data_IF_084799516883
#
_entry.id   IF_084799516883
#
_cell.length_a   1.000
_cell.length_b   1.000
_cell.length_c   1.000
_cell.angle_alpha   90.00
_cell.angle_beta   90.00
_cell.angle_gamma   90.00
#
_symmetry.space_group_name_H-M   'P 1'
#
loop_
_entity.id
_entity.type
_entity.pdbx_description
1 polymer ?
#
# COMPACT_ATOMS: atom_id res chain seq x y z
N UNK A 1 -22.35 -23.94 0.82
CA UNK A 1 -22.99 -23.02 2.01
C UNK A 1 -24.49 -22.27 1.68
N UNK A 2 -25.52 -22.62 2.86
CA UNK A 2 -26.94 -22.66 2.71
C UNK A 2 -27.03 -20.60 3.06
N UNK A 3 -27.78 -20.66 2.89
CA UNK A 3 -28.53 -18.70 2.64
C UNK A 3 -28.57 -18.78 4.84
N UNK A 4 -28.63 -20.09 5.22
CA UNK A 4 -29.01 -19.66 6.69
C UNK A 4 -27.47 -19.61 7.10
N UNK A 5 -26.21 -20.42 6.55
CA UNK A 5 -24.89 -20.39 6.81
C UNK A 5 -24.62 -19.08 6.58
N UNK A 6 -24.78 -18.43 5.72
CA UNK A 6 -24.57 -16.87 5.42
C UNK A 6 -24.72 -16.34 5.92
N UNK A 7 -26.28 -16.11 6.38
CA UNK A 7 -26.84 -15.08 7.13
C UNK A 7 -26.19 -15.10 8.71
N UNK A 8 -26.22 -16.09 9.02
CA UNK A 8 -25.31 -16.01 10.45
C UNK A 8 -23.49 -16.21 10.56
N UNK A 9 -23.11 -16.38 9.28
CA UNK A 9 -21.61 -15.76 9.09
C UNK A 9 -21.91 -14.27 9.20
N UNK A 10 -22.38 -14.10 8.30
CA UNK A 10 -22.26 -12.04 8.38
C UNK A 10 -22.86 -11.99 9.58
N UNK A 11 -23.81 -12.26 10.62
CA UNK A 11 -24.43 -11.59 11.33
C UNK A 11 -23.36 -11.95 12.69
N UNK A 12 -22.85 -12.95 12.90
CA UNK A 12 -21.45 -13.07 13.23
C UNK A 12 -20.08 -12.78 13.21
N UNK A 13 -19.57 -11.90 12.06
CA UNK A 13 -18.75 -11.40 11.48
C UNK A 13 -19.03 -9.69 12.00
N UNK A 14 -20.35 -9.26 11.91
CA UNK A 14 -20.49 -8.09 12.25
C UNK A 14 -20.53 -7.76 13.88
N UNK A 15 -21.05 -8.67 14.43
CA UNK A 15 -21.39 -8.80 16.01
C UNK A 15 -19.87 -9.17 16.39
N UNK A 16 -18.76 -9.68 15.83
CA UNK A 16 -17.44 -10.16 16.07
C UNK A 16 -17.99 -11.22 16.95
N UNK A 17 -18.60 -11.80 17.35
CA UNK A 17 -19.30 -13.18 17.63
C UNK A 17 -18.11 -14.56 17.50
N UNK A 18 -17.46 -15.31 18.22
CA UNK A 18 -16.83 -16.60 18.15
C UNK A 18 -16.59 -17.13 16.68
N UNK A 19 -15.42 -17.64 16.43
CA UNK A 19 -15.59 -18.75 15.28
C UNK A 19 -13.90 -18.55 15.11
N UNK A 20 -13.00 -19.59 14.39
CA UNK A 20 -12.30 -20.00 14.49
C UNK A 20 -11.69 -19.38 12.81
N UNK A 21 -12.65 -18.93 12.18
CA UNK A 21 -12.59 -18.21 11.04
C UNK A 21 -12.98 -17.21 11.01
N UNK A 22 -12.86 -16.32 11.63
CA UNK A 22 -13.36 -14.55 11.09
C UNK A 22 -12.81 -14.19 9.80
N UNK A 23 -13.84 -14.74 8.70
CA UNK A 23 -13.46 -14.02 7.62
C UNK A 23 -14.04 -12.75 7.60
N UNK A 24 -13.19 -11.74 6.86
CA UNK A 24 -13.96 -10.40 6.58
C UNK A 24 -14.96 -10.44 5.69
N UNK A 25 -15.76 -9.85 5.92
CA UNK A 25 -17.22 -9.73 4.90
C UNK A 25 -17.01 -9.50 3.90
N UNK A 26 -16.24 -9.09 3.10
CA UNK A 26 -16.41 -9.17 1.68
C UNK A 26 -15.62 -10.28 1.31
N UNK A 27 -15.10 -11.23 2.01
CA UNK A 27 -14.25 -12.64 1.44
C UNK A 27 -15.90 -13.63 1.57
N UNK A 28 -16.54 -13.24 2.47
CA UNK A 28 -17.69 -14.31 2.86
C UNK A 28 -19.00 -14.04 2.07
N UNK A 29 -19.16 -12.85 1.97
CA UNK A 29 -20.10 -11.96 0.37
C UNK A 29 -19.46 -12.79 -0.49
N UNK A 30 -18.68 -12.71 -1.35
CA UNK A 30 -18.20 -12.94 -2.18
C UNK A 30 -17.93 -14.87 -2.55
N UNK A 31 -17.55 -15.27 -1.74
CA UNK A 31 -17.41 -16.60 -1.57
C UNK A 31 -18.66 -17.24 -1.48
N UNK A 32 -19.79 -16.95 -0.92
CA UNK A 32 -21.19 -16.60 -1.03
C UNK A 32 -21.86 -16.74 -2.70
N UNK A 33 -21.24 -15.79 -3.00
CA UNK A 33 -22.00 -15.28 -4.53
C UNK A 33 -21.47 -16.14 -5.43
N UNK A 34 -20.11 -16.11 -4.81
CA UNK A 34 -19.45 -17.41 -6.81
C UNK A 34 -19.71 -18.71 -5.86
N UNK A 35 -19.77 -19.55 -4.91
CA UNK A 35 -20.18 -20.79 -4.81
C UNK A 35 -21.12 -20.89 -4.84
N UNK A 36 -21.81 -20.47 -3.91
CA UNK A 36 -22.96 -20.65 -3.62
C UNK A 36 -24.28 -19.96 -4.74
N UNK A 37 -23.79 -19.12 -5.23
CA UNK A 37 -25.48 -18.66 -6.31
C UNK A 37 -24.97 -18.65 -7.85
N UNK A 38 -23.68 -18.67 -8.30
CA UNK A 38 -23.25 -18.84 -9.35
C UNK A 38 -22.60 -20.50 -9.25
N UNK A 39 -22.48 -21.08 -8.59
CA UNK A 39 -21.58 -22.70 -8.49
C UNK A 39 -20.71 -22.53 -9.14
N UNK A 40 -19.83 -21.49 -9.31
CA UNK A 40 -18.82 -21.58 -9.69
C UNK A 40 -17.39 -21.22 -9.13
N UNK A 41 -17.35 -21.28 -8.30
CA UNK A 41 -15.99 -21.45 -7.32
C UNK A 41 -14.75 -20.59 -7.83
N UNK A 42 -14.28 -21.38 -9.02
CA UNK A 42 -13.51 -21.01 -9.88
C UNK A 42 -13.09 -19.35 -10.53
N UNK A 43 -14.55 -18.65 -10.03
CA UNK A 43 -14.53 -17.29 -10.64
C UNK A 43 -13.92 -16.45 -9.10
N UNK A 44 -13.77 -16.75 -8.55
CA UNK A 44 -13.71 -16.12 -6.91
C UNK A 44 -12.58 -15.20 -7.37
N UNK A 45 -11.67 -15.25 -7.45
CA UNK A 45 -10.42 -14.81 -8.19
C UNK A 45 -10.91 -13.25 -9.47
N UNK A 46 -11.38 -14.14 -9.99
CA UNK A 46 -11.98 -12.79 -10.98
C UNK A 46 -12.52 -11.63 -10.33
N UNK A 47 -13.83 -11.95 -9.72
CA UNK A 47 -14.43 -10.77 -8.99
C UNK A 47 -13.36 -10.25 -8.81
N UNK A 48 -12.26 -10.63 -7.55
CA UNK A 48 -11.75 -10.33 -6.62
C UNK A 48 -10.75 -9.13 -7.81
N UNK A 49 -10.18 -9.46 -8.67
CA UNK A 49 -9.24 -8.90 -9.62
C UNK A 49 -10.16 -7.68 -10.19
N UNK A 50 -11.29 -8.09 -10.71
CA UNK A 50 -12.29 -7.15 -10.87
C UNK A 50 -12.36 -5.67 -10.07
N UNK A 51 -12.36 -6.19 -8.63
CA UNK A 51 -12.81 -5.01 -7.80
C UNK A 51 -11.53 -4.20 -7.65
N UNK A 52 -10.30 -5.54 -7.24
CA UNK A 52 -9.09 -4.51 -6.78
C UNK A 52 -8.69 -3.74 -8.36
N UNK A 53 -9.09 -3.98 -9.33
CA UNK A 53 -8.63 -3.39 -10.57
C UNK A 53 -9.73 -1.97 -10.79
N UNK A 54 -10.39 -1.99 -10.70
CA UNK A 54 -11.76 -1.01 -10.55
C UNK A 54 -10.58 0.29 -9.77
N UNK A 55 -10.65 0.01 -8.85
CA UNK A 55 -10.21 0.98 -7.44
C UNK A 55 -9.19 1.05 -7.93
N UNK A 56 -7.60 0.27 -8.23
CA UNK A 56 -6.30 0.85 -8.34
C UNK A 56 -6.35 1.65 -10.09
N UNK A 57 -6.89 1.06 -10.78
CA UNK A 57 -6.73 1.63 -12.02
C UNK A 57 -7.78 2.97 -12.09
N UNK A 58 -8.62 3.39 -11.91
CA UNK A 58 -9.23 4.15 -11.52
C UNK A 58 -8.22 5.21 -10.42
N UNK A 59 -7.91 5.03 -9.43
CA UNK A 59 -6.96 5.56 -8.95
C UNK A 59 -5.55 6.28 -9.44
N UNK A 60 -4.83 5.51 -10.48
CA UNK A 60 -4.35 6.13 -11.43
C UNK A 60 -4.43 6.99 -12.36
N UNK A 61 -5.85 6.65 -13.29
CA UNK A 61 -5.83 7.71 -14.06
C UNK A 61 -6.40 9.06 -13.48
N UNK A 62 -6.56 9.34 -12.42
CA UNK A 62 -6.60 10.74 -11.82
C UNK A 62 -4.86 10.90 -10.94
N UNK A 63 -4.48 10.20 -10.52
CA UNK A 63 -2.90 10.49 -10.23
C UNK A 63 -2.30 11.14 -11.98
N UNK A 64 -2.42 10.17 -12.39
CA UNK A 64 -1.53 10.35 -13.78
C UNK A 64 -2.51 11.43 -14.83
N UNK A 65 -3.35 12.41 -14.65
CA UNK A 65 -3.92 12.95 -15.08
C UNK A 65 -2.96 14.23 -15.82
N UNK A 66 -2.63 14.01 -17.25
CA UNK A 66 -2.01 15.03 -17.94
C UNK A 66 -0.07 14.46 -18.16
N UNK A 67 -0.03 13.16 -17.65
CA UNK A 67 0.93 12.56 -17.92
C UNK A 67 1.92 12.72 -18.95
N UNK A 68 1.10 12.60 -20.26
CA UNK A 68 1.66 13.06 -21.69
C UNK A 68 2.53 14.21 -22.20
N UNK A 69 2.07 15.34 -21.30
CA UNK A 69 2.45 16.94 -21.43
C UNK A 69 3.74 16.95 -20.51
N UNK A 70 4.13 16.03 -20.47
CA UNK A 70 5.33 16.71 -19.15
C UNK A 70 6.76 15.68 -19.52
N UNK A 71 7.86 16.41 -19.31
CA UNK A 71 8.97 15.41 -19.52
C UNK A 71 9.73 15.63 -17.91
N UNK A 72 10.18 14.26 -17.21
CA UNK A 72 10.59 14.37 -16.31
C UNK A 72 12.18 13.89 -15.89
N UNK A 73 12.78 14.57 -15.33
CA UNK A 73 13.84 14.36 -14.93
C UNK A 73 14.47 12.70 -14.66
N UNK A 74 15.04 12.04 -15.10
CA UNK A 74 15.28 10.43 -14.46
C UNK A 74 14.92 10.07 -13.06
N UNK A 75 15.14 10.56 -12.00
CA UNK A 75 15.21 10.90 -10.58
C UNK A 75 13.85 10.49 -10.40
N UNK A 76 13.11 11.71 -10.69
CA UNK A 76 11.79 12.17 -10.71
C UNK A 76 10.83 10.80 -11.24
N UNK A 77 11.21 10.49 -12.40
CA UNK A 77 10.74 9.71 -12.89
C UNK A 77 10.88 7.80 -12.33
N UNK A 78 11.84 7.44 -11.79
CA UNK A 78 12.41 6.18 -11.22
C UNK A 78 11.75 6.47 -9.98
N UNK A 79 11.61 7.45 -9.49
CA UNK A 79 10.63 7.69 -7.96
C UNK A 79 9.10 7.41 -8.39
N UNK A 80 8.42 7.98 -9.28
CA UNK A 80 7.32 7.76 -9.71
C UNK A 80 7.21 6.41 -9.99
N UNK A 81 8.07 5.48 -10.89
CA UNK A 81 7.69 4.34 -11.24
C UNK A 81 7.99 3.59 -9.56
N UNK A 82 8.79 3.93 -8.72
CA UNK A 82 8.78 3.09 -7.38
C UNK A 82 7.72 3.52 -6.52
N UNK A 83 6.93 4.45 -6.55
CA UNK A 83 5.50 4.61 -5.68
C UNK A 83 4.23 3.56 -6.68
N UNK A 84 4.15 3.86 -7.84
CA UNK A 84 3.54 3.02 -8.83
C UNK A 84 3.93 1.57 -8.69
N UNK A 85 4.93 0.84 -7.80
CA UNK A 85 5.79 -0.69 -7.47
C UNK A 85 5.44 -0.71 -6.26
N UNK A 86 5.31 -0.08 -5.29
CA UNK A 86 4.72 0.35 -3.58
C UNK A 86 3.97 -1.42 -3.79
N UNK A 87 2.51 -0.73 -4.56
CA UNK A 87 1.47 -1.74 -4.39
C UNK A 87 0.93 -2.19 -6.15
N UNK A 88 1.27 -2.66 -7.04
CA UNK A 88 0.77 -2.72 -7.94
C UNK A 88 0.47 -4.02 -7.52
N UNK A 89 -0.19 -4.61 -9.71
CA UNK A 89 -1.07 -5.70 -9.84
C UNK A 89 -1.00 -7.21 -8.76
N UNK A 90 0.01 -7.28 -8.42
CA UNK A 90 0.23 -8.49 -7.22
C UNK A 90 -0.39 -8.45 -5.98
N UNK A 91 -0.79 -7.40 -5.75
CA UNK A 91 -1.52 -6.84 -4.74
C UNK A 91 -2.72 -7.71 -4.70
N UNK A 92 -3.58 -7.69 -5.78
CA UNK A 92 -4.47 -8.97 -5.88
C UNK A 92 -4.62 -10.18 -4.87
N UNK A 93 -3.20 -11.06 -5.02
CA UNK A 93 -2.92 -11.79 -3.92
C UNK A 93 -3.60 -11.85 -2.89
N UNK A 94 -2.81 -10.59 -1.80
CA UNK A 94 -3.67 -10.48 -1.04
C UNK A 94 -5.03 -9.97 -0.68
N UNK A 95 -5.41 -10.39 -1.40
CA UNK A 95 -7.30 -10.32 -2.04
C UNK A 95 -7.82 -9.13 -0.72
N UNK A 96 -7.45 -9.20 0.62
CA UNK A 96 -8.31 -8.47 1.41
C UNK A 96 -7.98 -7.08 1.92
N UNK A 97 -6.43 -6.95 2.10
CA UNK A 97 -5.73 -5.89 2.10
C UNK A 97 -5.16 -5.08 1.67
N UNK A 98 -5.45 -4.95 0.46
CA UNK A 98 -5.03 -4.38 -0.50
C UNK A 98 -5.66 -4.26 -1.37
N UNK A 99 -7.48 -4.36 -1.51
CA UNK A 99 -8.45 -4.07 -2.15
C UNK A 99 -8.91 -3.08 -0.83
N UNK A 100 -9.00 -3.27 0.39
CA UNK A 100 -9.14 -1.87 1.50
C UNK A 100 -7.84 -0.98 1.12
N UNK A 101 -7.07 -0.80 0.88
CA UNK A 101 -6.30 0.23 0.34
C UNK A 101 -6.67 1.06 -0.86
N UNK A 102 -7.31 0.10 -1.82
CA UNK A 102 -6.96 0.53 -3.15
C UNK A 102 -8.60 1.61 -3.19
N UNK A 103 -9.78 0.96 -2.42
CA UNK A 103 -10.92 1.66 -2.17
C UNK A 103 -10.64 2.59 -1.32
N UNK A 104 -10.10 2.47 -0.24
CA UNK A 104 -10.33 3.84 0.47
C UNK A 104 -8.67 5.18 -0.18
N UNK A 105 -8.13 4.75 -1.32
CA UNK A 105 -7.18 6.04 -1.63
C UNK A 105 -8.57 6.40 -3.04
N UNK A 106 -9.10 5.46 -3.55
CA UNK A 106 -10.02 6.20 -4.63
C UNK A 106 -11.06 6.64 -4.14
N UNK A 107 -11.70 6.48 -3.13
CA UNK A 107 -12.51 7.51 -1.75
C UNK A 107 -12.11 8.50 -2.32
N UNK A 108 -11.03 8.67 -1.53
CA UNK A 108 -10.77 10.14 -1.05
C UNK A 108 -10.49 10.60 -2.23
N UNK A 109 -9.08 10.63 -3.14
CA UNK A 109 -9.25 11.19 -4.19
C UNK A 109 -10.55 11.79 -5.10
N UNK A 110 -11.91 10.40 -4.96
CA UNK A 110 -12.74 10.94 -5.58
C UNK A 110 -13.87 12.07 -4.68
N UNK A 111 -13.75 11.93 -3.47
CA UNK A 111 -13.80 13.08 -2.67
C UNK A 111 -13.79 14.12 -2.36
N UNK A 112 -12.05 14.08 -2.44
CA UNK A 112 -11.57 15.56 -2.20
C UNK A 112 -11.80 16.32 -3.53
N UNK A 113 -11.71 15.73 -4.96
CA UNK A 113 -12.05 15.86 -6.39
C UNK A 113 -13.48 16.65 -6.31
N UNK A 114 -14.48 15.70 -6.06
CA UNK A 114 -15.89 16.16 -6.63
C UNK A 114 -16.76 16.43 -5.05
N UNK A 115 -16.45 16.60 -3.99
CA UNK A 115 -16.76 17.10 -2.83
C UNK A 115 -18.38 16.29 -2.69
N UNK A 116 -18.71 14.93 -3.59
CA UNK A 116 -19.74 13.87 -3.74
C UNK A 116 -19.51 13.20 -1.94
N UNK A 117 -20.77 13.02 -1.43
CA UNK A 117 -21.34 12.45 -0.08
C UNK A 117 -21.39 10.39 -0.35
N UNK A 118 -21.27 10.36 -1.31
CA UNK A 118 -21.36 8.79 -1.43
C UNK A 118 -19.57 8.43 -1.55
N UNK A 119 -18.64 8.98 -1.64
CA UNK A 119 -17.10 9.00 -1.59
C UNK A 119 -17.26 8.46 0.04
N UNK A 120 -17.52 9.40 0.07
CA UNK A 120 -17.53 9.10 2.18
C UNK A 120 -18.10 8.04 3.08
N UNK A 121 -19.45 7.18 2.45
CA UNK A 121 -20.10 5.81 2.12
C UNK A 121 -18.80 4.89 1.68
N UNK A 122 -17.87 5.31 0.76
CA UNK A 122 -17.25 4.50 0.04
C UNK A 122 -15.74 4.43 1.17
N UNK A 123 -15.25 5.71 1.98
CA UNK A 123 -14.29 5.61 2.75
C UNK A 123 -14.68 4.86 3.56
N UNK A 124 -15.89 4.58 4.40
CA UNK A 124 -16.04 3.63 5.38
C UNK A 124 -15.92 2.25 5.15
N UNK A 125 -16.34 1.92 3.95
CA UNK A 125 -16.31 0.23 3.25
C UNK A 125 -15.15 -0.15 3.63
N UNK A 126 -13.86 0.14 3.50
CA UNK A 126 -12.39 -0.72 3.91
C UNK A 126 -12.49 -1.44 5.08
N UNK A 127 -12.97 -1.18 6.76
CA UNK A 127 -13.29 -2.24 7.59
C UNK A 127 -13.81 -3.31 7.02
N UNK A 128 -14.69 -2.96 6.43
CA UNK A 128 -15.96 -4.25 5.46
C UNK A 128 -14.99 -5.41 4.88
N UNK A 129 -14.19 -4.86 4.36
CA UNK A 129 -13.35 -5.63 3.31
C UNK A 129 -12.17 -6.21 3.97
N UNK A 130 -11.64 -5.54 4.97
CA UNK A 130 -10.93 -5.89 5.84
C UNK A 130 -10.92 -5.54 7.35
N UNK A 131 -10.94 -5.89 8.56
CA UNK A 131 -10.96 -5.43 9.80
C UNK A 131 -9.60 -4.47 10.30
N UNK A 132 -8.46 -4.74 9.89
CA UNK A 132 -7.72 -4.16 9.83
C UNK A 132 -7.45 -2.39 9.37
N UNK A 133 -8.22 -2.38 8.38
CA UNK A 133 -8.55 -1.30 8.06
C UNK A 133 -9.61 -0.72 8.90
N UNK A 134 -10.41 -0.78 9.99
CA UNK A 134 -10.84 0.05 10.62
C UNK A 134 -10.01 1.40 11.56
N UNK A 135 -8.74 0.77 11.67
CA UNK A 135 -7.77 1.87 12.86
C UNK A 135 -7.19 2.77 11.33
N UNK A 136 -6.56 2.08 10.51
CA UNK A 136 -6.34 2.51 9.28
C UNK A 136 -6.95 3.88 7.98
N UNK A 137 -8.51 3.71 8.26
CA UNK A 137 -8.99 4.41 7.66
C UNK A 137 -9.12 6.07 8.88
N UNK A 138 -8.44 5.65 9.96
CA UNK A 138 -9.11 6.78 11.03
C UNK A 138 -7.95 8.14 10.46
N UNK A 139 -7.05 8.26 9.85
CA UNK A 139 -6.25 9.56 9.06
C UNK A 139 -6.84 10.25 8.21
N UNK A 140 -7.77 8.81 7.19
CA UNK A 140 -8.23 9.47 5.90
C UNK A 140 -9.66 10.20 6.68
N UNK A 141 -10.63 10.05 8.05
CA UNK A 141 -11.37 10.55 8.46
C UNK A 141 -11.13 11.84 9.01
N UNK A 142 -9.91 11.81 9.68
CA UNK A 142 -9.01 13.17 10.12
C UNK A 142 -9.20 14.02 9.32
N UNK A 143 -8.49 14.04 8.17
CA UNK A 143 -8.25 14.88 6.93
C UNK A 143 -9.34 15.42 6.70
N UNK A 144 -10.94 14.51 6.71
CA UNK A 144 -12.22 14.84 5.88
C UNK A 144 -12.58 15.92 6.85
N UNK A 145 -12.83 15.80 8.03
CA UNK A 145 -13.50 16.66 9.20
C UNK A 145 -12.59 17.43 9.44
N UNK A 146 -11.58 17.63 9.83
CA UNK A 146 -10.31 18.65 9.87
C UNK A 146 -9.32 19.55 8.92
N UNK A 147 -9.69 18.94 7.69
CA UNK A 147 -9.18 19.97 6.56
C UNK A 147 -7.18 19.11 6.19
N UNK A 148 -6.96 19.74 5.67
CA UNK A 148 -5.32 19.55 5.38
C UNK A 148 -4.92 20.93 6.57
N UNK A 149 -4.41 20.34 7.66
CA UNK A 149 -3.45 21.01 8.30
C UNK A 149 -1.87 20.81 8.65
N UNK A 150 -1.19 21.22 7.08
CA UNK A 150 0.26 21.35 6.82
C UNK A 150 1.26 21.30 7.27
N UNK A 151 1.45 22.06 8.45
CA UNK A 151 2.49 22.76 9.42
C UNK A 151 2.40 21.74 10.77
N UNK A 152 0.90 21.50 11.10
CA UNK A 152 0.80 20.68 12.21
C UNK A 152 0.51 18.79 12.03
N UNK A 153 0.45 18.07 10.59
CA UNK A 153 0.63 17.19 10.52
C UNK A 153 2.23 16.90 9.97
N UNK A 154 3.09 17.59 9.22
CA UNK A 154 4.49 17.80 9.27
C UNK A 154 5.04 17.67 10.89
N UNK A 155 4.44 18.39 11.41
CA UNK A 155 4.71 18.20 12.91
C UNK A 155 5.29 16.85 13.53
N UNK A 156 3.65 16.65 13.24
CA UNK A 156 3.56 15.24 14.11
C UNK A 156 3.95 13.98 13.23
N UNK A 157 4.09 13.96 11.93
CA UNK A 157 5.12 13.03 11.34
C UNK A 157 6.67 13.00 11.91
N UNK A 158 7.14 14.76 11.72
CA UNK A 158 8.49 14.80 12.30
C UNK A 158 8.94 13.79 13.85
N UNK A 159 7.76 14.62 14.73
CA UNK A 159 7.62 13.96 16.01
C UNK A 159 7.73 12.30 15.99
N UNK A 160 6.78 11.94 15.70
CA UNK A 160 6.26 10.41 15.55
C UNK A 160 7.72 9.90 14.96
N UNK A 161 8.45 10.41 14.15
CA UNK A 161 9.78 9.61 13.42
C UNK A 161 10.96 9.31 13.96
N UNK A 162 10.89 10.62 15.48
CA UNK A 162 11.86 10.43 16.60
C UNK A 162 11.49 9.57 17.91
N UNK A 163 10.22 10.21 18.11
CA UNK A 163 9.66 9.30 19.51
C UNK A 163 8.41 8.63 19.13
N UNK A 164 8.36 7.93 19.63
CA UNK A 164 6.78 6.76 20.19
C UNK A 164 5.87 7.50 20.96
N UNK A 165 4.52 7.94 20.21
CA UNK A 165 3.48 8.41 21.17
C UNK A 165 2.90 7.57 21.91
N UNK A 166 3.06 6.18 21.57
CA UNK A 166 1.76 5.69 22.12
C UNK A 166 3.14 4.41 23.33
N UNK A 167 2.84 4.50 24.21
CA UNK A 167 3.86 3.34 25.14
C UNK A 167 3.35 1.91 24.81
N UNK A 168 3.83 1.00 24.31
CA UNK A 168 3.17 -0.01 24.06
C UNK A 168 2.73 -0.64 24.96
N UNK A 169 3.64 -0.81 26.05
CA UNK A 169 3.03 -1.54 27.24
C UNK A 169 1.19 -1.63 28.22
N UNK A 170 0.99 -0.20 27.77
CA UNK A 170 -0.01 0.15 27.39
C UNK A 170 -1.38 -0.27 27.11
N UNK A 171 -0.88 -0.25 25.68
CA UNK A 171 -2.10 -0.67 24.99
C UNK A 171 -2.04 -2.32 24.81
N UNK A 172 -0.75 -3.09 24.64
CA UNK A 172 -0.77 -4.49 25.02
C UNK A 172 -1.05 -5.18 26.21
N UNK A 173 -1.47 -4.45 26.89
CA UNK A 173 -2.46 -4.53 28.46
C UNK A 173 -3.64 -4.57 28.21
N UNK A 174 -4.22 -3.27 27.46
CA UNK A 174 -5.66 -3.44 26.94
C UNK A 174 -6.08 -4.16 25.54
N UNK A 175 -5.29 -4.76 24.93
CA UNK A 175 -5.58 -5.93 23.79
C UNK A 175 -5.48 -7.21 24.70
N UNK A 176 -4.98 -7.86 25.57
CA UNK A 176 -4.86 -8.73 26.71
C UNK A 176 -5.79 -9.16 27.27
N UNK A 177 -6.56 -7.81 27.49
CA UNK A 177 -7.86 -8.39 28.59
C UNK A 177 -9.12 -8.70 27.50
N UNK A 178 -9.05 -9.02 26.41
CA UNK A 178 -10.01 -9.80 25.83
C UNK A 178 -9.23 -10.97 24.83
N UNK A 179 -10.32 -12.01 24.51
CA UNK A 179 -10.19 -13.11 24.09
C UNK A 179 -9.08 -13.14 22.63
N UNK A 180 -9.85 -12.17 21.88
CA UNK A 180 -10.17 -12.06 20.68
C UNK A 180 -8.77 -11.34 20.45
N UNK A 181 -8.48 -9.87 20.81
CA UNK A 181 -7.82 -8.68 21.19
C UNK A 181 -6.04 -9.55 21.60
N UNK A 182 -5.58 -10.66 22.45
CA UNK A 182 -5.18 -11.58 22.77
C UNK A 182 -4.35 -12.29 22.26
N UNK A 183 -5.50 -13.00 20.95
CA UNK A 183 -5.41 -13.69 20.00
C UNK A 183 -4.41 -13.26 18.66
N UNK A 184 -5.08 -12.03 18.39
CA UNK A 184 -5.08 -11.08 17.13
C UNK A 184 -3.16 -10.86 17.53
N UNK A 185 -3.18 -10.24 18.57
CA UNK A 185 -1.90 -9.41 18.97
C UNK A 185 -0.59 -10.84 19.00
N UNK A 186 -1.51 -12.15 18.85
CA UNK A 186 0.02 -12.95 19.16
C UNK A 186 0.07 -13.26 17.59
N UNK A 187 -0.89 -13.24 17.03
CA UNK A 187 -1.14 -13.57 15.35
C UNK A 187 -0.18 -12.03 14.59
N UNK A 188 0.12 -10.83 15.02
CA UNK A 188 0.87 -10.37 15.01
C UNK A 188 2.17 -10.27 14.78
N UNK A 189 2.51 -10.38 16.60
CA UNK A 189 3.65 -10.78 17.02
C UNK A 189 5.00 -12.14 16.19
N UNK A 190 3.87 -13.18 16.22
CA UNK A 190 4.86 -14.09 15.42
C UNK A 190 5.27 -14.36 14.29
N UNK A 191 4.77 -13.06 13.59
CA UNK A 191 5.62 -12.62 12.00
C UNK A 191 6.95 -12.03 12.39
N UNK A 192 7.40 -11.48 13.55
CA UNK A 192 8.48 -10.99 13.93
C UNK A 192 9.60 -11.34 14.85
N UNK A 193 9.55 -12.84 15.42
CA UNK A 193 10.27 -13.26 15.80
C UNK A 193 11.48 -13.79 15.40
N UNK A 194 11.66 -13.51 14.35
CA UNK A 194 12.96 -13.88 13.55
C UNK A 194 13.00 -12.60 14.05
N UNK A 195 14.75 -12.44 14.80
CA UNK A 195 15.37 -11.18 15.25
C UNK A 195 15.78 -10.54 13.71
N UNK A 196 15.66 -9.05 13.84
CA UNK A 196 16.10 -8.46 12.93
C UNK A 196 17.74 -8.34 12.61
N UNK A 197 17.74 -8.40 13.87
CA UNK A 197 19.52 -8.78 14.04
C UNK A 197 19.90 -9.71 13.26
N UNK A 198 19.40 -11.82 13.58
CA UNK A 198 19.61 -12.54 13.43
C UNK A 198 19.13 -13.00 12.22
N UNK A 199 18.17 -12.34 11.66
CA UNK A 199 17.15 -12.42 10.16
C UNK A 199 18.55 -12.01 9.29
N UNK A 200 18.97 -10.54 9.31
CA UNK A 200 20.08 -10.20 8.34
C UNK A 200 21.82 -10.71 8.75
N UNK A 201 21.47 -11.21 9.89
CA UNK A 201 23.04 -12.32 10.02
C UNK A 201 22.32 -13.64 9.12
N UNK A 202 21.94 -14.35 9.63
CA UNK A 202 21.41 -15.17 8.97
C UNK A 202 21.50 -15.21 7.24
N UNK A 203 20.98 -13.77 6.57
CA UNK A 203 20.83 -13.71 5.17
C UNK A 203 22.15 -13.43 4.95
N UNK A 204 23.16 -12.62 5.03
CA UNK A 204 24.23 -12.40 5.12
C UNK A 204 25.22 -13.63 5.53
N UNK A 205 24.78 -14.26 6.23
CA UNK A 205 25.67 -15.92 6.52
C UNK A 205 25.40 -17.08 5.88
N UNK A 206 24.10 -17.22 5.63
CA UNK A 206 23.79 -18.46 4.51
C UNK A 206 23.61 -17.57 3.20
N UNK A 207 25.04 -16.94 2.86
CA UNK A 207 25.25 -15.47 1.81
C UNK A 207 26.35 -16.82 0.63
N UNK A 208 26.01 -18.06 0.83
CA UNK A 208 26.72 -19.59 0.24
C UNK A 208 25.41 -19.87 -1.00
N UNK A 209 24.19 -19.33 -0.75
CA UNK A 209 23.04 -19.96 -1.81
C UNK A 209 22.42 -18.74 -2.18
N UNK A 210 22.61 -17.71 -2.86
CA UNK A 210 21.82 -17.09 -3.65
C UNK A 210 20.67 -15.80 -2.85
N UNK A 211 20.83 -15.38 -2.15
CA UNK A 211 20.05 -14.38 -1.25
C UNK A 211 20.78 -13.11 -1.90
N UNK A 212 19.72 -12.92 -2.88
CA UNK A 212 20.31 -11.17 -3.16
C UNK A 212 19.97 -10.15 -2.44
N UNK A 213 20.53 -9.15 -2.31
CA UNK A 213 21.23 -7.79 -1.51
C UNK A 213 19.86 -7.08 -1.15
N UNK A 214 19.36 -7.15 -2.46
CA UNK A 214 18.21 -6.09 -2.38
C UNK A 214 17.03 -6.84 -1.29
N UNK A 215 16.94 -7.80 -1.49
CA UNK A 215 15.71 -8.31 0.10
C UNK A 215 16.53 -8.02 1.68
N UNK A 216 17.89 -8.37 1.60
CA UNK A 216 18.56 -7.82 3.02
C UNK A 216 18.47 -6.44 3.00
N UNK A 217 18.39 -5.39 2.47
CA UNK A 217 18.61 -4.07 2.45
C UNK A 217 16.82 -3.61 2.49
N UNK A 218 15.95 -4.64 2.25
CA UNK A 218 14.40 -4.25 2.74
C UNK A 218 14.13 -4.48 3.54
N UNK A 219 14.59 -6.07 4.00
CA UNK A 219 14.72 -6.30 5.20
C UNK A 219 15.30 -5.27 6.38
N UNK A 220 15.98 -4.85 6.63
CA UNK A 220 16.75 -3.52 7.32
C UNK A 220 15.64 -2.18 6.74
N UNK A 221 14.80 -2.16 6.19
CA UNK A 221 13.60 -1.28 6.14
C UNK A 221 14.42 -0.02 5.45
N UNK A 222 15.66 -0.16 4.23
CA UNK A 222 16.15 0.95 3.88
C UNK A 222 14.80 1.84 3.06
N UNK A 223 14.12 1.11 2.57
CA UNK A 223 13.01 1.63 2.24
C UNK A 223 12.06 2.88 2.86
N UNK A 224 11.83 2.50 4.25
CA UNK A 224 11.20 3.48 5.15
C UNK A 224 12.27 5.06 5.52
N UNK A 225 13.23 4.71 5.16
CA UNK A 225 14.33 5.93 4.96
C UNK A 225 14.32 6.53 4.35
N UNK A 226 14.41 5.55 3.16
CA UNK A 226 13.89 6.39 1.46
C UNK A 226 12.48 7.47 1.57
N UNK A 227 11.63 6.67 2.33
CA UNK A 227 10.46 7.71 2.22
C UNK A 227 10.66 8.83 2.70
N UNK A 228 11.32 8.84 4.59
CA UNK A 228 11.95 9.43 4.99
C UNK A 228 12.36 11.03 4.79
N UNK A 229 13.06 10.41 4.16
CA UNK A 229 14.14 11.66 3.33
C UNK A 229 13.26 12.48 1.97
N UNK A 230 12.60 11.44 1.50
CA UNK A 230 11.54 12.00 0.48
C UNK A 230 10.60 12.95 1.19
N UNK A 231 9.95 12.79 1.83
CA UNK A 231 9.17 13.54 2.79
C UNK A 231 9.68 14.92 3.35
N UNK A 232 10.28 14.61 4.19
CA UNK A 232 11.22 15.41 4.60
C UNK A 232 11.90 16.62 3.27
N UNK A 233 12.38 15.89 2.47
CA UNK A 233 12.83 16.86 1.37
C UNK A 233 11.46 18.03 0.31
N UNK A 234 10.15 17.01 0.54
CA UNK A 234 9.09 17.69 -0.03
C UNK A 234 8.02 18.65 0.95
N UNK A 235 8.33 18.35 2.05
CA UNK A 235 8.41 19.53 3.25
C UNK A 235 9.00 20.72 3.63
N UNK A 236 10.32 20.21 3.67
CA UNK A 236 11.24 21.26 3.65
C UNK A 236 11.58 22.52 2.61
N UNK A 237 11.61 21.74 1.46
CA UNK A 237 11.40 22.37 0.38
C UNK A 237 10.28 23.20 0.19
N UNK A 238 9.09 23.52 1.06
CA UNK A 238 7.87 24.13 0.93
C UNK A 238 6.56 24.22 -0.24
N UNK A 239 7.14 22.64 -0.76
CA UNK A 239 6.53 22.14 -2.15
C UNK A 239 4.78 21.71 -1.17
N UNK A 240 4.85 20.92 -0.50
CA UNK A 240 3.72 20.38 0.13
C UNK A 240 2.87 21.87 1.30
N UNK A 241 3.61 22.67 1.90
CA UNK A 241 3.22 23.97 2.49
C UNK A 241 2.57 24.89 1.30
N UNK A 242 3.59 25.38 0.04
CA UNK A 242 3.05 26.29 -0.53
C UNK A 242 3.13 26.22 -1.99
N UNK A 243 3.25 25.12 -2.43
CA UNK A 243 3.08 24.22 -4.29
C UNK A 243 1.73 23.81 -4.02
N UNK A 244 1.86 23.06 -3.34
CA UNK A 244 0.42 21.98 -3.73
C UNK A 244 -1.13 22.73 -3.43
N UNK A 245 -1.99 22.33 -4.45
CA UNK A 245 -2.90 22.61 -4.01
C UNK A 245 -4.04 22.14 -3.31
N UNK A 246 -5.26 22.76 -2.91
CA UNK A 246 -5.88 22.37 -1.79
C UNK A 246 -5.92 20.61 -1.67
N UNK A 247 -6.26 20.05 -2.88
CA UNK A 247 -6.45 18.45 -3.18
C UNK A 247 -5.61 17.42 -2.82
N UNK A 248 -4.52 18.14 -3.16
CA UNK A 248 -3.40 17.47 -3.53
C UNK A 248 -2.69 17.65 -1.99
N UNK A 249 -3.10 18.65 -0.54
CA UNK A 249 -1.98 19.11 0.10
C UNK A 249 -3.52 18.07 0.82
N UNK A 250 -4.42 17.69 1.00
CA UNK A 250 -5.41 16.75 1.79
C UNK A 250 -4.48 15.28 1.28
N UNK A 251 -4.79 14.81 0.05
CA UNK A 251 -4.47 13.67 -0.22
C UNK A 251 -2.80 13.60 0.67
N UNK A 252 -1.74 14.24 0.49
CA UNK A 252 -0.86 14.25 0.86
C UNK A 252 -0.95 14.14 2.50
N UNK A 253 -1.80 14.89 3.21
CA UNK A 253 -1.93 15.20 4.72
C UNK A 253 -2.16 13.67 5.30
N UNK A 254 -3.49 12.89 4.20
CA UNK A 254 -3.54 11.76 4.66
C UNK A 254 -1.99 10.59 4.82
N UNK A 255 -1.68 10.74 3.94
CA UNK A 255 -0.37 9.87 3.44
C UNK A 255 0.87 10.17 4.97
N UNK A 256 0.49 11.55 5.72
CA UNK A 256 1.04 11.96 6.49
C UNK A 256 0.69 11.15 7.79
N UNK A 257 -0.56 11.19 7.89
CA UNK A 257 -1.10 10.89 9.08
C UNK A 257 -0.97 9.32 9.43
N UNK A 258 -1.07 8.60 8.07
CA UNK A 258 -0.83 7.47 7.61
C UNK A 258 0.29 6.85 8.71
N UNK A 259 1.63 7.61 7.67
CA UNK A 259 2.99 7.69 8.21
C UNK A 259 3.28 7.25 10.07
N UNK A 260 2.26 8.37 10.24
CA UNK A 260 2.55 9.23 12.05
C UNK A 260 1.72 8.00 12.46
N UNK A 261 0.36 7.12 12.12
CA UNK A 261 -0.02 6.32 12.84
C UNK A 261 0.79 5.02 12.70
N UNK A 262 1.66 4.76 11.53
CA UNK A 262 2.34 3.65 11.08
C UNK A 262 3.50 3.64 11.96
N UNK A 263 4.23 4.93 12.72
CA UNK A 263 5.03 5.09 13.48
C UNK A 263 4.85 4.79 15.33
N UNK A 264 3.26 5.13 15.45
CA UNK A 264 2.80 4.88 16.70
C UNK A 264 2.41 3.80 16.86
N UNK A 265 2.12 3.07 15.74
CA UNK A 265 1.54 1.51 15.96
C UNK A 265 2.74 0.38 15.49
N UNK A 266 4.47 0.80 15.99
CA UNK A 266 5.36 0.11 15.67
C UNK A 266 5.40 -1.35 16.06
N UNK A 267 4.66 -1.56 17.26
CA UNK A 267 4.57 -2.85 18.22
C UNK A 267 3.67 -3.79 17.79
N UNK A 268 2.73 -3.01 16.64
CA UNK A 268 1.94 -4.40 16.09
C UNK A 268 2.09 -3.82 14.82
N UNK A 269 3.24 -4.70 14.11
CA UNK A 269 3.89 -4.93 13.30
C UNK A 269 2.57 -5.11 11.31
N UNK A 270 1.73 -5.52 11.86
CA UNK A 270 1.24 -5.75 10.52
C UNK A 270 -0.05 -4.33 10.19
N UNK A 271 0.09 -3.90 11.72
CA UNK A 271 -0.95 -2.38 11.33
C UNK A 271 0.31 -1.39 10.55
N UNK A 272 1.39 -1.09 11.74
CA UNK A 272 2.68 -0.21 11.48
C UNK A 272 3.18 -0.57 9.57
N UNK A 273 3.47 -1.90 9.04
CA UNK A 273 3.82 -1.89 8.11
C UNK A 273 2.36 -1.87 6.80
N UNK A 274 1.54 -1.85 6.94
CA UNK A 274 0.39 -1.41 6.45
C UNK A 274 0.17 -0.12 6.04
N UNK A 275 -0.09 -0.03 7.09
CA UNK A 275 -0.46 1.73 7.73
C UNK A 275 0.77 2.90 6.82
N UNK A 276 2.15 2.20 7.03
CA UNK A 276 3.66 2.39 6.02
C UNK A 276 3.21 2.72 4.56
N UNK A 277 3.04 1.21 3.73
CA UNK A 277 2.65 1.14 2.40
C UNK A 277 1.42 2.29 2.22
N UNK A 278 0.16 2.06 3.05
CA UNK A 278 -1.35 3.31 2.58
C UNK A 278 -0.33 4.49 2.99
N UNK A 279 0.13 5.06 3.46
CA UNK A 279 0.85 6.53 3.40
C UNK A 279 1.73 6.96 2.55
N UNK A 280 2.82 6.03 2.17
CA UNK A 280 3.86 6.04 1.26
C UNK A 280 2.89 5.82 -0.42
N UNK A 281 1.62 5.57 -0.55
CA UNK A 281 0.58 4.97 -1.68
C UNK A 281 0.43 6.35 -1.37
N UNK A 282 -0.20 6.97 -0.80
CA UNK A 282 -0.83 8.46 -0.39
C UNK A 282 -0.05 9.80 -1.07
N UNK A 283 1.17 9.77 -0.17
CA UNK A 283 2.38 10.54 -0.47
C UNK A 283 3.08 10.41 -2.19
N UNK A 284 2.81 9.30 -2.52
CA UNK A 284 3.14 9.00 -3.98
C UNK A 284 2.53 9.49 -5.39
N UNK A 285 1.27 9.32 -4.54
CA UNK A 285 -0.16 9.85 -5.68
C UNK A 285 -0.07 11.33 -5.67
N UNK A 286 0.16 12.04 -4.29
CA UNK A 286 0.00 13.76 -4.03
C UNK A 286 1.26 14.10 -5.21
N UNK A 287 2.34 13.62 -4.90
CA UNK A 287 3.98 14.31 -5.19
C UNK A 287 3.38 14.06 -6.94
N UNK A 288 2.99 12.92 -7.62
CA UNK A 288 2.82 12.94 -8.52
C UNK A 288 1.61 13.72 -9.22
N UNK A 289 0.75 13.97 -8.75
CA UNK A 289 -0.02 14.78 -9.38
C UNK A 289 0.32 15.96 -9.25
N UNK A 290 0.67 16.50 -8.27
CA UNK A 290 1.71 18.09 -8.22
C UNK A 290 3.01 17.73 -9.33
N UNK A 291 3.56 17.30 -9.71
CA UNK A 291 4.57 17.15 -10.42
C UNK A 291 4.05 16.94 -12.18
N UNK A 292 2.90 16.74 -12.70
CA UNK A 292 2.17 16.87 -13.30
C UNK A 292 1.66 17.95 -13.79
N UNK A 293 1.29 18.67 -12.86
CA UNK A 293 0.83 19.93 -12.41
C UNK A 293 1.24 21.28 -12.88
N UNK A 294 2.50 20.68 -12.30
CA UNK A 294 4.14 21.75 -12.80
C UNK A 294 4.10 22.06 -14.34
N UNK A 295 4.19 20.95 -15.05
CA UNK A 295 4.58 20.58 -16.04
C UNK A 295 5.97 20.78 -16.37
N UNK A 296 6.43 21.44 -17.45
CA UNK A 296 8.11 20.99 -17.07
C UNK A 296 8.89 22.33 -16.40
N UNK A 297 7.90 23.41 -15.75
CA UNK A 297 8.44 24.37 -15.28
C UNK A 297 8.40 24.21 -13.54
N UNK A 298 9.42 23.09 -13.42
CA UNK A 298 9.74 23.08 -11.62
C UNK A 298 9.43 24.41 -10.41
N UNK A 299 8.56 24.27 -9.83
CA UNK A 299 8.55 25.52 -9.30
C UNK A 299 8.49 25.20 -7.74
N UNK A 300 9.71 25.57 -7.03
CA UNK A 300 10.08 25.24 -5.93
C UNK A 300 10.08 26.12 -4.70
N UNK A 301 8.97 26.30 -3.91
CA UNK A 301 9.06 27.66 -3.28
C UNK A 301 10.61 27.86 -2.28
N UNK A 302 11.01 26.99 -1.27
CA UNK A 302 12.07 27.21 -0.69
C UNK A 302 13.04 25.76 -1.03
N UNK A 303 14.45 26.04 -0.62
CA UNK A 303 15.73 25.11 -0.36
C UNK A 303 15.72 24.70 -2.28
N UNK A 304 15.45 25.48 -3.00
CA UNK A 304 15.45 24.91 -4.38
C UNK A 304 16.88 24.65 -5.04
N UNK A 305 18.25 24.72 -4.43
CA UNK A 305 19.30 24.07 -4.51
C UNK A 305 19.30 22.85 -3.81
N UNK A 306 18.57 22.19 -2.29
CA UNK A 306 18.74 20.95 -1.81
C UNK A 306 17.51 20.19 -2.45
N UNK A 307 16.58 20.56 -2.82
CA UNK A 307 15.43 20.08 -3.33
C UNK A 307 16.07 18.39 -4.59
N UNK A 308 16.29 19.06 -5.17
CA UNK A 308 17.19 17.97 -6.33
C UNK A 308 18.04 17.02 -5.43
N UNK A 309 18.88 17.58 -4.74
CA UNK A 309 19.51 16.53 -3.49
C UNK A 309 19.16 15.60 -3.02
N UNK A 310 18.17 16.18 -1.90
CA UNK A 310 16.98 14.81 -1.39
C UNK A 310 16.04 14.13 -2.23
N UNK A 311 15.82 14.66 -3.05
CA UNK A 311 14.83 14.05 -4.48
C UNK A 311 16.25 12.61 -5.02
N UNK A 312 17.29 13.14 -4.92
CA UNK A 312 18.31 11.67 -5.91
C UNK A 312 18.66 10.95 -4.66
N UNK A 313 19.09 11.78 -3.43
CA UNK A 313 19.40 10.61 -2.21
C UNK A 313 17.95 9.96 -1.94
N UNK A 314 16.53 9.94 -1.53
CA UNK A 314 15.98 9.58 -1.66
C UNK A 314 15.49 8.24 -3.04
N UNK A 315 16.24 8.79 -3.93
CA UNK A 315 15.85 7.42 -5.07
C UNK A 315 17.19 6.87 -5.07
N UNK A 316 18.18 7.24 -4.59
CA UNK A 316 19.33 6.26 -4.21
C UNK A 316 18.88 5.22 -3.27
N UNK A 317 18.41 5.54 -1.98
CA UNK A 317 17.77 4.86 -1.42
C UNK A 317 16.35 3.66 -1.39
N UNK A 318 15.93 3.81 -2.22
CA UNK A 318 14.55 3.72 -3.34
C UNK A 318 15.53 2.21 -3.61
N UNK A 319 16.61 2.55 -4.55
CA UNK A 319 17.22 1.63 -5.71
C UNK A 319 16.58 0.23 -5.06
N UNK A 320 16.88 -0.84 -4.12
CA UNK A 320 17.01 -1.76 -3.48
C UNK A 320 15.74 -2.21 -3.31
N UNK A 321 14.82 -1.46 -3.20
CA UNK A 321 13.26 -1.83 -2.97
C UNK A 321 12.51 -1.68 -4.34
N UNK A 322 13.27 -1.08 -5.07
CA UNK A 322 12.82 -0.52 -7.09
C UNK A 322 13.20 -2.43 -7.29
N UNK A 323 14.77 -2.84 -7.25
CA UNK A 323 14.84 -3.78 -7.58
C UNK A 323 14.20 -5.11 -7.10
N UNK A 324 14.12 -4.56 -5.83
CA UNK A 324 12.62 -6.09 -5.51
C UNK A 324 11.90 -6.24 -5.81
N UNK A 325 10.97 -4.92 -6.08
CA UNK A 325 9.97 -5.14 -6.47
C UNK A 325 9.68 -5.45 -7.87
N UNK A 326 10.35 -5.11 -8.71
CA UNK A 326 10.95 -5.07 -10.46
C UNK A 326 11.05 -6.89 -10.01
N UNK A 327 12.11 -7.20 -9.56
CA UNK A 327 12.37 -8.60 -9.37
C UNK A 327 10.48 -9.76 -9.02
N UNK A 328 9.67 -9.10 -8.20
CA UNK A 328 8.59 -9.94 -7.76
C UNK A 328 7.79 -9.38 -9.04
N UNK A 329 7.46 -8.74 -9.28
CA UNK A 329 6.74 -7.98 -10.71
C UNK A 329 7.17 -8.89 -11.97
N UNK A 330 8.76 -9.59 -12.21
CA UNK A 330 8.83 -10.23 -13.17
C UNK A 330 8.55 -11.87 -12.63
N UNK A 331 8.92 -12.21 -11.42
CA UNK A 331 8.66 -13.64 -11.11
C UNK A 331 7.23 -13.83 -10.56
N UNK A 332 6.20 -13.20 -10.93
CA UNK A 332 4.85 -13.78 -9.93
C UNK A 332 3.70 -13.64 -11.50
N UNK A 333 3.51 -12.07 -12.12
CA UNK A 333 2.91 -12.40 -13.16
C UNK A 333 2.73 -13.44 -14.28
N UNK A 334 2.17 -13.63 -14.64
CA UNK A 334 1.86 -14.37 -16.28
C UNK A 334 2.28 -13.96 -17.40
N UNK A 335 2.85 -14.38 -18.37
CA UNK A 335 3.28 -13.29 -19.83
C UNK A 335 1.81 -13.20 -20.36
N UNK A 336 1.22 -14.39 -20.35
CA UNK A 336 0.04 -14.61 -20.72
C UNK A 336 -1.43 -12.94 -20.37
N UNK A 337 -0.81 -12.32 -19.45
CA UNK A 337 -1.38 -11.61 -18.57
C UNK A 337 -1.54 -10.44 -19.76
N UNK A 338 -0.18 -10.36 -20.34
CA UNK A 338 -0.37 -8.95 -21.36
C UNK A 338 -1.26 -9.23 -23.08
N UNK A 339 -1.75 -10.40 -22.80
CA UNK A 339 -2.23 -10.40 -24.36
C UNK A 339 -3.31 -11.30 -24.78
N UNK A 340 -2.85 -12.54 -23.76
CA UNK A 340 -4.11 -13.81 -24.01
C UNK A 340 -4.46 -14.22 -22.57
N UNK A 341 -4.52 -13.62 -21.63
CA UNK A 341 -4.90 -13.87 -20.00
C UNK A 341 -5.67 -14.92 -19.76
N UNK A 342 -6.79 -15.60 -20.75
CA UNK A 342 -7.24 -16.59 -20.73
C UNK A 342 -6.82 -18.30 -21.82
N UNK A 343 -5.48 -17.87 -21.84
CA UNK A 343 -4.49 -19.26 -22.63
C UNK A 343 -4.68 -20.29 -21.17
N UNK A 344 -4.31 -19.81 -20.19
CA UNK A 344 -4.13 -20.60 -19.08
C UNK A 344 -5.37 -21.00 -18.32
N UNK A 345 -6.72 -20.83 -19.01
CA UNK A 345 -7.38 -21.45 -18.46
C UNK A 345 -7.68 -22.38 -19.64
N UNK A 346 -7.54 -22.20 -20.67
CA UNK A 346 -7.76 -23.78 -21.74
C UNK A 346 -6.35 -24.44 -21.10
N UNK A 347 -4.82 -23.75 -21.67
CA UNK A 347 -3.94 -24.98 -21.15
C UNK A 347 -3.57 -24.54 -20.01
N UNK A 348 -3.52 -24.96 -18.09
CA UNK A 348 -2.82 -24.71 -17.25
C UNK A 348 -1.00 -24.69 -17.49
N UNK A 349 -0.82 -25.65 -18.39
CA UNK A 349 0.59 -25.88 -18.25
C UNK A 349 1.48 -25.19 -19.41
N UNK A 350 0.93 -24.17 -20.17
CA UNK A 350 1.83 -23.15 -20.93
C UNK A 350 1.85 -22.17 -19.77
N UNK A 351 1.30 -21.94 -18.76
CA UNK A 351 1.94 -20.57 -17.56
C UNK A 351 3.23 -20.54 -18.19
N UNK A 352 3.72 -19.42 -18.26
CA UNK A 352 4.90 -19.05 -17.45
C UNK A 352 4.88 -17.72 -16.91
N UNK A 353 5.77 -17.07 -16.28
CA UNK A 353 6.07 -15.99 -15.81
C UNK A 353 6.47 -14.67 -16.83
N UNK A 354 6.70 -14.14 -16.48
CA UNK A 354 7.41 -12.57 -17.49
C UNK A 354 9.12 -13.31 -17.66
N UNK A 355 9.31 -13.77 -16.69
CA UNK A 355 10.98 -14.10 -16.48
C UNK A 355 11.38 -15.20 -17.05
N UNK A 356 10.28 -16.16 -16.82
CA UNK A 356 10.88 -17.43 -17.99
C UNK A 356 10.48 -16.78 -19.47
N UNK A 357 9.63 -16.12 -19.79
CA UNK A 357 9.45 -16.25 -21.44
C UNK A 357 10.72 -15.16 -21.48
N UNK A 358 11.20 -13.91 -20.74
CA UNK A 358 12.28 -13.12 -21.27
C UNK A 358 13.44 -14.10 -21.18
N UNK A 359 13.99 -15.25 -20.18
CA UNK A 359 14.87 -16.24 -20.45
C UNK A 359 14.89 -17.20 -21.82
N UNK A 360 13.18 -17.59 -22.19
CA UNK A 360 13.57 -18.01 -23.23
C UNK A 360 13.68 -17.60 -24.54
N UNK A 361 13.29 -16.10 -24.41
CA UNK A 361 14.05 -15.13 -26.01
C UNK A 361 15.33 -14.75 -25.52
N UNK A 362 15.93 -14.34 -24.56
CA UNK A 362 17.24 -13.61 -24.35
C UNK A 362 17.99 -14.53 -24.19
N UNK A 363 17.94 -15.53 -23.87
CA UNK A 363 19.06 -16.68 -23.40
C UNK A 363 18.87 -17.96 -24.84
N UNK A 364 20.29 -17.40 -26.17
CA UNK A 364 20.08 -19.20 -26.83
C UNK A 364 19.94 -19.69 -26.03
N UNK A 365 19.17 -20.98 -26.19
CA UNK A 365 19.70 -22.31 -26.30
C UNK A 365 20.78 -22.98 -26.01
N UNK A 366 21.39 -22.65 -25.40
CA UNK A 366 23.07 -23.67 -25.81
C UNK A 366 22.62 -25.25 -25.65
#
# INVERSE_FOLDING_TARGET
MTLYEFVDGVWNILTLTRGPHQQDLYIHVLSYFVSGVLGLPALFFTFVAFVYGYFFAGSLVIALRGWRSVQLPVFTLLLVITFLLLKNIEGVNTVRTWTGLWVLVYACLRYHETGRWRYVLLMACPPFIHIGWAIMVIPAFIVLIFGSRPVLYSALFFASSVTTFLPSGALEAQFNRTEVGASMLRSYQRDERGDVGASVYRAFTQGTGGVRIWRVLRNAGVQKWALNVFVLTVVASGVYLLSMSAFQQKIFSIGLLMITLSNSMWFISAVSNRSWIAGAVFIGLAFIMWRLAQGNQLRVPLMRRLYPVGIGLSMVLFVPYLAFNASTFLDFPSVFLLGMPFAVWLEPDINMTIKEALRFFLLPIM
#
